data_IF_540181440552
#
_entry.id   IF_540181440552
#
_cell.length_a   1.000
_cell.length_b   1.000
_cell.length_c   1.000
_cell.angle_alpha   90.00
_cell.angle_beta   90.00
_cell.angle_gamma   90.00
#
_symmetry.space_group_name_H-M   'P 1'
#
loop_
_entity.id
_entity.type
_entity.pdbx_description
1 polymer ?
#
# COMPACT_ATOMS: atom_id res chain seq x y z
N UNK A 1 29.56 -3.74 39.81
CA UNK A 1 29.43 -4.33 38.54
C UNK A 1 28.10 -5.17 37.95
N UNK A 2 27.02 -4.42 38.00
CA UNK A 2 25.99 -5.43 37.89
C UNK A 2 25.08 -4.86 36.23
N UNK A 3 24.67 -6.12 35.56
CA UNK A 3 24.07 -5.98 34.39
C UNK A 3 23.51 -4.96 33.70
N UNK A 4 23.83 -4.14 33.69
CA UNK A 4 24.02 -2.64 32.92
C UNK A 4 23.92 -3.20 31.21
N UNK A 5 25.10 -4.31 30.88
CA UNK A 5 25.60 -3.90 29.51
C UNK A 5 24.38 -5.30 28.97
N UNK A 6 23.72 -5.87 30.13
CA UNK A 6 22.38 -7.19 29.21
C UNK A 6 21.66 -6.24 29.19
N UNK A 7 20.82 -4.89 30.02
CA UNK A 7 19.72 -4.50 29.93
C UNK A 7 19.52 -3.08 28.37
N UNK A 8 21.21 -2.73 28.28
CA UNK A 8 21.59 -1.97 27.09
C UNK A 8 21.50 -2.85 25.61
N UNK A 9 21.93 -4.00 25.56
CA UNK A 9 22.06 -4.95 24.40
C UNK A 9 20.67 -5.23 24.18
N UNK A 10 19.52 -5.28 25.54
CA UNK A 10 18.12 -5.93 25.30
C UNK A 10 17.34 -4.26 24.35
N UNK A 11 17.56 -3.12 25.10
CA UNK A 11 16.96 -1.97 24.76
C UNK A 11 17.77 -1.72 23.19
N UNK A 12 18.92 -2.06 22.81
CA UNK A 12 19.65 -2.02 21.49
C UNK A 12 19.00 -2.63 20.53
N UNK A 13 18.77 -3.97 20.73
CA UNK A 13 18.16 -5.23 20.13
C UNK A 13 16.23 -4.84 19.67
N UNK A 14 16.12 -4.42 20.78
CA UNK A 14 14.14 -3.42 21.09
C UNK A 14 14.42 -2.51 20.20
N UNK A 15 15.16 -1.24 20.00
CA UNK A 15 15.49 -0.55 19.16
C UNK A 15 15.71 -0.55 17.95
N UNK A 16 16.34 -2.02 17.46
CA UNK A 16 16.61 -1.95 15.99
C UNK A 16 15.22 -2.93 15.33
N UNK A 17 14.24 -3.66 16.25
CA UNK A 17 13.43 -4.12 15.87
C UNK A 17 12.25 -3.18 15.35
N UNK A 18 12.33 -2.41 16.12
CA UNK A 18 11.28 -0.46 16.25
C UNK A 18 11.19 0.33 14.97
N UNK A 19 12.60 0.40 14.49
CA UNK A 19 13.19 1.53 13.78
C UNK A 19 12.82 0.89 12.76
N UNK A 20 12.24 1.55 11.88
CA UNK A 20 11.44 1.49 10.40
C UNK A 20 10.52 0.65 10.02
N UNK A 21 9.59 0.39 10.48
CA UNK A 21 8.24 0.29 9.63
C UNK A 21 8.20 1.69 9.10
N UNK A 22 8.47 1.02 7.54
CA UNK A 22 8.21 2.35 6.55
C UNK A 22 7.20 2.96 6.74
N UNK A 23 7.05 4.23 6.97
CA UNK A 23 5.91 4.80 6.56
C UNK A 23 4.29 4.17 5.91
N UNK A 24 3.49 3.91 6.12
CA UNK A 24 2.25 3.28 5.73
C UNK A 24 1.98 3.85 4.68
N UNK A 25 1.54 5.39 4.80
CA UNK A 25 1.46 5.98 3.54
C UNK A 25 2.52 5.84 2.26
N UNK A 26 3.74 5.69 2.55
CA UNK A 26 4.57 5.45 1.73
C UNK A 26 4.04 4.01 1.02
N UNK A 27 4.22 3.38 1.62
CA UNK A 27 3.88 1.93 1.03
C UNK A 27 2.60 2.01 0.07
N UNK A 28 1.61 2.75 1.06
CA UNK A 28 0.21 2.34 0.37
C UNK A 28 0.35 3.77 -1.21
N UNK A 29 1.06 4.79 -1.35
CA UNK A 29 1.89 5.06 -2.37
C UNK A 29 2.28 4.54 -3.10
N UNK A 30 2.96 3.29 -2.90
CA UNK A 30 3.94 2.53 -4.02
C UNK A 30 3.12 1.76 -4.36
N UNK A 31 2.12 1.30 -3.74
CA UNK A 31 1.21 0.28 -4.08
C UNK A 31 0.48 0.91 -4.76
N UNK A 32 -0.23 2.19 -5.50
CA UNK A 32 -0.74 2.73 -6.58
C UNK A 32 -0.16 2.50 -7.76
N UNK A 33 -0.52 0.95 -8.26
CA UNK A 33 0.30 0.26 -9.60
C UNK A 33 -1.41 0.44 -10.78
N UNK A 34 -2.41 0.36 -10.52
CA UNK A 34 -4.00 0.29 -11.20
C UNK A 34 -4.24 1.97 -11.73
N UNK A 35 -4.12 2.19 -12.99
CA UNK A 35 -4.46 3.21 -13.50
C UNK A 35 -6.00 3.21 -14.42
N UNK A 36 -6.79 4.06 -14.80
CA UNK A 36 -8.04 3.90 -15.14
C UNK A 36 -7.72 4.73 -16.84
N UNK A 37 -7.56 4.29 -17.38
CA UNK A 37 -7.53 4.80 -18.37
C UNK A 37 -8.50 5.81 -19.11
N UNK A 38 -9.28 5.93 -18.71
CA UNK A 38 -10.50 7.12 -19.22
C UNK A 38 -10.32 7.98 -18.24
N UNK A 39 -10.17 8.59 -16.89
CA UNK A 39 -9.83 9.36 -15.89
C UNK A 39 -8.59 9.77 -14.80
N UNK A 40 -7.67 8.67 -15.57
CA UNK A 40 -6.16 8.56 -14.76
C UNK A 40 -6.38 8.28 -13.91
N UNK A 41 -7.31 7.80 -12.33
CA UNK A 41 -7.53 7.56 -11.36
C UNK A 41 -6.53 6.39 -11.18
N UNK A 42 -6.44 6.30 -10.01
CA UNK A 42 -5.14 5.44 -9.54
C UNK A 42 -5.42 4.56 -8.47
N UNK A 43 -5.14 3.42 -8.48
CA UNK A 43 -5.90 2.32 -7.55
C UNK A 43 -4.56 1.61 -7.28
N UNK A 44 -5.24 0.98 -5.87
CA UNK A 44 -3.97 0.00 -5.20
C UNK A 44 -3.92 -1.30 -5.74
N UNK A 45 -2.70 -1.78 -6.40
CA UNK A 45 -2.61 -2.95 -6.76
C UNK A 45 -3.14 -4.11 -6.27
N UNK A 46 -3.49 -3.92 -5.15
CA UNK A 46 -4.87 -5.06 -4.26
C UNK A 46 -6.14 -5.16 -4.08
N UNK A 47 -6.59 -3.79 -4.89
CA UNK A 47 -8.24 -3.81 -5.70
C UNK A 47 -8.42 -4.92 -6.26
N UNK A 48 -9.60 -5.04 -5.88
CA UNK A 48 -10.46 -6.33 -6.45
C UNK A 48 -11.03 -6.37 -7.66
N UNK A 49 -11.19 -6.97 -8.64
CA UNK A 49 -12.20 -6.66 -9.87
C UNK A 49 -13.19 -6.24 -9.59
N UNK A 50 -14.10 -6.52 -8.58
CA UNK A 50 -15.70 -6.18 -8.50
C UNK A 50 -15.60 -4.61 -7.77
N UNK A 51 -14.13 -4.29 -7.40
CA UNK A 51 -14.66 -2.62 -7.06
C UNK A 51 -14.16 -1.76 -8.29
N UNK A 52 -13.38 -2.20 -9.57
CA UNK A 52 -12.58 -1.36 -10.68
C UNK A 52 -13.88 -1.71 -11.40
N UNK A 53 -14.62 -2.51 -11.46
CA UNK A 53 -16.42 -2.61 -12.25
C UNK A 53 -16.98 -1.33 -11.57
N UNK A 54 -17.12 -1.78 -10.57
CA UNK A 54 -17.96 -0.48 -9.45
C UNK A 54 -17.42 0.71 -10.42
N UNK A 55 -16.33 1.45 -10.09
CA UNK A 55 -15.76 2.52 -10.53
C UNK A 55 -16.08 2.54 -12.47
N UNK A 56 -15.96 1.83 -13.34
CA UNK A 56 -15.97 2.09 -14.51
C UNK A 56 -17.80 1.69 -15.10
N UNK A 57 -18.81 1.26 -13.78
CA UNK A 57 -20.26 1.32 -14.47
C UNK A 57 -20.66 2.56 -13.91
N UNK A 58 -20.43 3.28 -12.57
CA UNK A 58 -20.90 4.13 -11.76
C UNK A 58 -20.06 5.58 -12.20
N UNK A 59 -18.50 5.03 -12.86
CA UNK A 59 -17.98 6.52 -13.40
C UNK A 59 -18.16 6.98 -14.88
N UNK A 60 -17.77 5.55 -15.60
CA UNK A 60 -18.05 6.18 -16.97
C UNK A 60 -19.15 5.03 -17.83
N UNK A 61 -20.08 4.59 -17.17
CA UNK A 61 -21.06 3.64 -17.59
C UNK A 61 -20.47 3.25 -19.04
N UNK A 62 -18.97 2.25 -18.14
CA UNK A 62 -18.75 1.49 -19.22
C UNK A 62 -17.83 0.04 -18.63
N UNK A 63 -17.49 -1.01 -19.36
CA UNK A 63 -17.71 -2.36 -18.91
C UNK A 63 -15.93 -1.82 -18.75
N UNK A 64 -15.42 -2.80 -17.23
CA UNK A 64 -14.13 -3.24 -16.50
C UNK A 64 -13.07 -2.80 -17.77
N UNK A 65 -13.28 -3.45 -18.84
CA UNK A 65 -12.60 -3.86 -20.28
C UNK A 65 -11.87 -2.00 -20.87
N UNK A 66 -13.53 -1.83 -21.27
CA UNK A 66 -12.77 -0.11 -21.48
C UNK A 66 -12.50 0.79 -20.63
N UNK A 67 -12.36 0.28 -19.05
CA UNK A 67 -11.18 1.26 -18.74
C UNK A 67 -9.91 0.31 -17.95
N UNK A 68 -9.62 -0.40 -17.56
CA UNK A 68 -8.87 -1.38 -16.95
C UNK A 68 -8.45 -2.38 -18.08
N UNK A 69 -8.69 -2.75 -19.14
CA UNK A 69 -7.78 -3.47 -20.12
C UNK A 69 -6.69 -2.74 -20.74
N UNK A 70 -5.44 -3.54 -20.48
CA UNK A 70 -4.26 -3.04 -20.78
C UNK A 70 -4.09 -2.87 -22.44
#
# INVERSE_FOLDING_TARGET
MGNGAKAQQKRERNAKDTSNKGSQLKTNAAAKTIKCKVCFADFQSTTKQPALTEHASNKHNKKYEDCFAA
#
